data_IF_713018871941
#
_entry.id   IF_713018871941
#
_cell.length_a   1.000
_cell.length_b   1.000
_cell.length_c   1.000
_cell.angle_alpha   90.00
_cell.angle_beta   90.00
_cell.angle_gamma   90.00
#
_symmetry.space_group_name_H-M   'P 1'
#
loop_
_entity.id
_entity.type
_entity.pdbx_description
1 polymer ?
#
# COMPACT_ATOMS: atom_id res chain seq x y z
N UNK A 1 3.11 7.22 27.78
CA UNK A 1 3.53 7.17 26.35
C UNK A 1 4.28 7.09 25.47
N UNK A 2 3.88 6.09 24.60
CA UNK A 2 4.96 4.85 23.35
C UNK A 2 5.04 6.34 22.45
N UNK A 3 6.23 5.45 22.23
CA UNK A 3 6.57 6.06 20.78
C UNK A 3 7.88 5.22 20.18
N UNK A 4 8.19 5.45 19.13
CA UNK A 4 9.77 5.10 18.09
C UNK A 4 10.25 6.24 18.00
N UNK A 5 11.72 5.85 17.85
CA UNK A 5 12.39 6.93 17.25
C UNK A 5 13.85 6.07 17.02
N UNK A 6 14.24 6.44 16.03
CA UNK A 6 15.25 5.76 14.71
C UNK A 6 16.50 7.10 14.51
N UNK A 7 17.60 7.20 15.11
CA UNK A 7 18.41 8.18 15.07
C UNK A 7 19.46 7.47 14.22
N UNK A 8 20.00 7.73 13.09
CA UNK A 8 21.06 7.41 12.03
C UNK A 8 21.12 5.92 11.85
N UNK A 9 20.30 5.20 11.67
CA UNK A 9 20.45 3.71 11.80
C UNK A 9 20.82 3.46 10.24
N UNK A 10 21.56 2.71 10.73
CA UNK A 10 22.21 1.81 9.33
C UNK A 10 22.91 0.25 9.82
N UNK A 11 22.60 -0.96 8.65
CA UNK A 11 22.52 -2.26 9.20
C UNK A 11 23.19 -2.65 7.80
N UNK A 12 24.81 -2.82 8.33
CA UNK A 12 25.38 -3.70 7.27
C UNK A 12 25.62 -5.03 7.83
N UNK A 13 25.51 -6.09 6.72
CA UNK A 13 25.71 -7.59 6.86
C UNK A 13 27.31 -7.70 6.15
N UNK A 14 28.33 -8.77 6.82
CA UNK A 14 29.61 -8.95 6.25
C UNK A 14 29.23 -9.88 5.21
N UNK A 15 30.19 -9.75 4.35
CA UNK A 15 29.82 -10.56 2.93
C UNK A 15 31.43 -11.24 3.03
N UNK A 16 31.99 -12.17 2.78
CA UNK A 16 32.85 -13.19 2.91
C UNK A 16 33.12 -13.62 1.16
N UNK A 17 34.03 -13.29 0.21
CA UNK A 17 34.63 -14.30 -0.78
C UNK A 17 34.79 -15.81 -0.84
N UNK A 18 35.00 -15.84 0.86
CA UNK A 18 35.16 -17.08 0.89
C UNK A 18 35.22 -17.47 2.24
N UNK A 19 35.34 -18.88 2.42
CA UNK A 19 35.08 -19.42 3.91
C UNK A 19 36.56 -19.12 4.53
N UNK A 20 37.45 -19.82 3.54
CA UNK A 20 39.02 -19.35 4.41
C UNK A 20 39.52 -18.14 4.67
N UNK A 21 38.91 -16.98 3.87
CA UNK A 21 38.72 -15.78 4.65
C UNK A 21 38.10 -14.89 5.39
N UNK A 22 37.09 -15.67 5.74
CA UNK A 22 36.29 -15.79 7.30
C UNK A 22 37.43 -16.03 8.43
N UNK A 23 37.88 -17.28 8.24
CA UNK A 23 38.74 -17.80 9.11
C UNK A 23 39.98 -17.29 9.12
N UNK A 24 40.63 -16.82 8.10
CA UNK A 24 41.93 -15.63 8.20
C UNK A 24 41.60 -14.42 9.07
N UNK A 25 40.60 -13.94 8.76
CA UNK A 25 40.28 -12.80 9.13
C UNK A 25 40.02 -12.88 11.33
N UNK A 26 39.23 -14.17 11.03
CA UNK A 26 39.01 -14.21 12.35
C UNK A 26 40.41 -14.94 13.48
N UNK A 27 41.61 -15.36 12.97
CA UNK A 27 43.03 -15.63 13.52
C UNK A 27 43.93 -14.68 12.93
N UNK A 28 43.89 -13.43 12.55
CA UNK A 28 44.61 -12.58 11.79
C UNK A 28 44.62 -11.77 13.51
N UNK A 29 45.92 -11.58 13.81
CA UNK A 29 46.29 -10.72 15.15
C UNK A 29 46.18 -9.45 14.53
N UNK A 30 46.15 -9.05 13.06
CA UNK A 30 46.66 -7.87 12.43
C UNK A 30 44.92 -7.11 12.21
N UNK A 31 44.20 -8.05 12.46
CA UNK A 31 42.92 -6.97 12.35
C UNK A 31 42.26 -6.86 10.75
N UNK A 32 42.66 -7.74 10.16
CA UNK A 32 42.73 -7.42 8.71
C UNK A 32 42.03 -7.64 8.15
N UNK A 33 40.90 -6.86 7.63
CA UNK A 33 39.67 -7.13 7.34
C UNK A 33 39.26 -7.84 5.80
N UNK A 34 38.99 -8.96 5.75
CA UNK A 34 38.39 -9.41 4.61
C UNK A 34 37.20 -9.70 4.64
N UNK A 35 35.76 -9.15 4.93
CA UNK A 35 35.13 -8.61 4.30
C UNK A 35 34.48 -7.71 3.73
N UNK A 36 33.42 -7.54 2.90
CA UNK A 36 32.73 -6.27 2.42
C UNK A 36 31.85 -6.43 2.87
N UNK A 37 31.10 -5.07 3.24
CA UNK A 37 29.95 -4.35 4.23
C UNK A 37 28.91 -4.28 3.21
N UNK A 38 28.17 -5.22 2.78
CA UNK A 38 26.86 -4.87 2.15
C UNK A 38 26.01 -3.93 3.24
N UNK A 39 25.50 -3.21 2.61
CA UNK A 39 24.75 -2.06 3.54
C UNK A 39 23.54 -2.22 2.72
N UNK A 40 22.37 -2.68 3.81
CA UNK A 40 20.89 -2.98 3.83
C UNK A 40 19.78 -1.83 4.38
N UNK A 41 20.49 -0.71 5.23
CA UNK A 41 19.95 0.03 5.84
C UNK A 41 21.10 1.36 6.20
N UNK A 42 20.92 2.56 5.69
CA UNK A 42 22.05 3.37 6.03
C UNK A 42 20.96 5.28 6.29
N UNK A 43 21.77 5.83 7.40
CA UNK A 43 21.00 6.88 7.59
C UNK A 43 19.42 7.41 7.75
N UNK A 44 18.88 6.08 8.30
CA UNK A 44 17.46 5.92 8.45
C UNK A 44 16.86 7.26 9.93
N UNK A 45 16.29 8.05 9.66
CA UNK A 45 16.17 8.95 10.81
C UNK A 45 14.34 9.10 10.54
N UNK A 46 13.36 8.69 11.53
CA UNK A 46 12.38 9.04 11.57
C UNK A 46 11.55 8.70 13.07
N UNK A 47 10.67 9.54 13.24
CA UNK A 47 10.19 9.17 14.94
C UNK A 47 8.83 9.11 14.45
N UNK A 48 7.93 8.25 15.21
CA UNK A 48 6.77 7.96 15.66
C UNK A 48 6.14 8.77 16.98
N UNK A 49 5.25 9.31 16.75
CA UNK A 49 4.52 10.04 17.80
C UNK A 49 3.21 9.02 18.54
N UNK A 50 3.39 9.41 19.86
CA UNK A 50 2.49 8.55 20.51
C UNK A 50 0.91 8.69 19.92
N UNK A 51 0.37 7.51 19.34
CA UNK A 51 -1.12 7.62 18.80
C UNK A 51 -1.31 7.22 17.24
N UNK A 52 0.21 7.62 16.64
CA UNK A 52 0.18 7.98 15.40
C UNK A 52 0.52 6.75 14.45
N UNK A 53 0.19 6.55 13.56
CA UNK A 53 0.16 5.04 12.40
C UNK A 53 0.92 6.08 11.08
N UNK A 54 2.18 5.04 10.78
CA UNK A 54 2.76 5.15 10.02
C UNK A 54 2.69 4.18 9.39
N UNK A 55 2.81 4.51 7.78
CA UNK A 55 3.27 3.15 6.87
C UNK A 55 4.49 3.33 6.19
N UNK A 56 4.59 2.07 6.01
CA UNK A 56 6.34 1.73 5.59
C UNK A 56 6.02 1.11 4.14
N UNK A 57 6.38 1.90 3.30
CA UNK A 57 5.87 1.64 1.72
C UNK A 57 7.50 1.40 0.92
N UNK A 58 7.58 -0.07 0.36
CA UNK A 58 8.94 0.25 -0.63
C UNK A 58 8.77 -1.29 -1.71
N UNK A 59 9.91 -1.12 -2.50
CA UNK A 59 9.93 -2.18 -3.12
C UNK A 59 10.61 -3.39 -2.18
N UNK A 60 10.31 -4.65 -2.65
CA UNK A 60 11.07 -5.58 -2.78
C UNK A 60 12.93 -5.55 -2.44
N UNK A 61 13.46 -6.04 -0.90
CA UNK A 61 14.76 -5.27 -0.88
C UNK A 61 14.77 -4.29 -0.84
N UNK A 62 14.05 -3.17 -0.66
CA UNK A 62 14.34 -1.86 -0.33
C UNK A 62 15.07 -1.46 1.35
N UNK A 63 14.73 -2.59 2.25
CA UNK A 63 15.15 -2.84 3.59
C UNK A 63 14.13 -2.82 4.86
N UNK A 64 12.85 -3.21 4.21
CA UNK A 64 11.42 -3.10 5.13
C UNK A 64 11.28 -3.93 6.26
N UNK A 65 11.43 -5.48 5.94
CA UNK A 65 11.57 -6.06 7.00
C UNK A 65 13.39 -6.34 7.77
N UNK A 66 14.41 -5.45 7.42
CA UNK A 66 15.50 -5.38 8.27
C UNK A 66 15.26 -4.38 8.68
N UNK A 67 14.80 -3.28 8.59
CA UNK A 67 14.40 -2.27 9.59
C UNK A 67 13.20 -2.56 11.11
N UNK A 68 12.03 -3.30 9.87
CA UNK A 68 11.34 -3.98 11.40
C UNK A 68 12.30 -4.83 12.55
N UNK A 69 12.97 -5.97 12.13
CA UNK A 69 13.97 -6.38 12.87
C UNK A 69 14.64 -5.49 13.85
N UNK A 70 15.22 -4.71 13.28
CA UNK A 70 15.85 -3.60 14.22
C UNK A 70 15.20 -2.62 14.94
N UNK A 71 13.79 -2.15 14.78
CA UNK A 71 12.76 -1.85 15.92
C UNK A 71 12.15 -2.73 16.87
N UNK A 72 12.40 -3.96 16.40
CA UNK A 72 11.76 -5.36 17.29
C UNK A 72 12.63 -5.73 17.75
N UNK A 73 14.32 -5.60 17.72
CA UNK A 73 15.47 -5.65 18.65
C UNK A 73 15.61 -7.28 18.51
N UNK A 74 15.54 -7.84 17.62
CA UNK A 74 15.81 -8.95 16.48
C UNK A 74 17.29 -9.02 15.98
N UNK A 75 17.23 -8.01 15.69
CA UNK A 75 18.72 -7.69 15.38
C UNK A 75 19.06 -6.59 15.35
N UNK A 76 20.36 -6.05 15.81
CA UNK A 76 21.54 -4.80 16.27
C UNK A 76 21.72 -3.89 15.01
N UNK A 77 21.17 -2.90 15.39
CA UNK A 77 22.12 -1.98 14.16
C UNK A 77 23.27 -2.07 14.45
N UNK A 78 24.26 -1.52 13.06
CA UNK A 78 25.61 -1.63 12.64
C UNK A 78 25.76 -0.19 13.53
N UNK A 79 25.37 0.99 12.90
CA UNK A 79 25.07 2.60 13.17
C UNK A 79 23.80 2.90 13.74
N UNK A 80 24.09 4.10 14.41
CA UNK A 80 22.69 4.74 15.28
C UNK A 80 21.82 3.96 15.98
N UNK A 81 20.65 4.23 16.87
CA UNK A 81 20.12 3.69 17.45
C UNK A 81 18.75 4.24 17.52
N UNK A 82 18.12 3.46 17.96
CA UNK A 82 16.23 2.97 18.08
C UNK A 82 16.35 2.79 19.56
N UNK A 83 15.31 3.87 19.92
CA UNK A 83 14.37 3.65 21.24
C UNK A 83 13.06 3.43 20.95
N UNK A 84 12.16 2.99 21.50
CA UNK A 84 11.17 2.19 22.03
C UNK A 84 10.54 2.54 23.34
N UNK A 85 9.50 2.82 23.61
CA UNK A 85 8.82 2.89 24.77
C UNK A 85 7.08 2.57 24.88
N UNK A 86 6.97 1.82 25.95
CA UNK A 86 5.79 1.18 25.79
C UNK A 86 5.93 -0.97 25.64
N UNK A 87 4.64 -1.26 25.50
CA UNK A 87 4.76 -2.79 25.59
C UNK A 87 4.43 -3.07 23.78
N UNK A 88 5.62 -3.24 22.98
CA UNK A 88 5.47 -3.43 21.56
C UNK A 88 5.00 -5.09 21.46
N UNK A 89 3.73 -5.48 20.40
CA UNK A 89 3.56 -6.59 19.88
C UNK A 89 3.53 -6.41 18.38
N UNK A 90 4.76 -6.84 18.17
CA UNK A 90 5.04 -7.32 16.52
C UNK A 90 4.60 -8.59 15.93
N UNK A 91 4.00 -8.04 14.51
CA UNK A 91 3.17 -9.45 14.14
C UNK A 91 4.38 -9.77 12.57
N UNK A 92 5.39 -9.45 12.85
CA UNK A 92 6.38 -9.60 11.73
C UNK A 92 6.49 -11.11 11.23
N UNK A 93 6.38 -11.94 12.28
CA UNK A 93 6.40 -13.72 12.33
C UNK A 93 5.44 -14.14 13.01
N UNK A 94 4.18 -13.82 12.35
CA UNK A 94 3.19 -14.50 12.55
C UNK A 94 3.41 -15.94 12.69
N UNK A 95 3.07 -16.60 14.28
CA UNK A 95 3.39 -18.14 14.86
C UNK A 95 5.01 -17.97 15.13
N UNK A 96 5.53 -17.40 15.46
CA UNK A 96 7.07 -17.26 15.77
C UNK A 96 6.76 -17.77 17.58
N UNK A 97 7.09 -18.78 18.12
CA UNK A 97 7.27 -19.09 18.69
C UNK A 97 5.79 -20.43 19.46
N UNK A 98 5.33 -20.64 17.83
CA UNK A 98 4.66 -21.74 18.28
C UNK A 98 5.14 -23.07 18.14
N UNK A 99 5.28 -24.70 18.89
CA UNK A 99 5.61 -25.69 18.57
C UNK A 99 4.34 -26.71 17.80
N UNK A 100 5.11 -27.12 16.95
CA UNK A 100 4.22 -27.81 16.15
C UNK A 100 3.27 -29.12 16.77
N UNK A 101 4.33 -29.48 17.92
CA UNK A 101 3.44 -31.27 18.44
C UNK A 101 2.18 -30.28 19.74
N UNK A 102 2.35 -29.50 19.83
CA UNK A 102 2.11 -28.58 21.00
C UNK A 102 0.40 -28.51 20.44
N UNK A 103 -0.76 -28.39 21.32
CA UNK A 103 -1.73 -28.01 21.14
C UNK A 103 -1.95 -26.40 21.10
N UNK A 104 -3.39 -25.89 20.14
CA UNK A 104 -3.33 -24.60 19.71
C UNK A 104 -3.17 -23.93 21.29
N UNK A 105 -3.86 -24.31 21.99
CA UNK A 105 -4.42 -23.90 23.66
C UNK A 105 -2.48 -23.90 24.23
N UNK A 106 -2.07 -25.37 24.26
CA UNK A 106 -0.47 -24.76 24.84
C UNK A 106 0.26 -23.99 24.07
N UNK A 107 0.04 -23.78 22.92
CA UNK A 107 0.88 -22.54 22.15
C UNK A 107 0.45 -20.87 22.45
N UNK A 108 -1.14 -21.19 22.60
CA UNK A 108 -1.23 -19.95 23.39
C UNK A 108 -0.88 -19.30 24.32
N UNK A 109 -0.61 -20.00 25.56
CA UNK A 109 0.15 -19.82 26.88
C UNK A 109 1.44 -19.82 26.08
N UNK A 110 2.25 -20.56 26.01
CA UNK A 110 3.92 -20.38 25.52
C UNK A 110 3.64 -19.54 24.87
N UNK A 111 3.02 -18.59 23.71
CA UNK A 111 3.51 -17.48 22.87
C UNK A 111 2.84 -16.26 23.85
N UNK A 112 1.67 -16.72 24.47
CA UNK A 112 1.59 -15.12 25.91
C UNK A 112 2.79 -15.55 26.62
N UNK A 113 3.07 -16.11 27.08
CA UNK A 113 4.25 -15.64 28.40
C UNK A 113 5.14 -15.16 27.40
N UNK A 114 5.74 -15.30 26.05
CA UNK A 114 6.84 -14.80 25.32
C UNK A 114 6.42 -13.40 25.50
N UNK A 115 5.18 -13.01 24.97
CA UNK A 115 4.57 -11.74 25.06
C UNK A 115 4.40 -10.69 26.43
N UNK A 116 5.15 -11.58 27.43
CA UNK A 116 5.18 -11.15 28.94
C UNK A 116 3.96 -11.09 29.54
N UNK A 117 2.72 -11.75 29.40
CA UNK A 117 1.55 -11.94 30.32
C UNK A 117 1.78 -13.24 31.31
N UNK A 118 1.18 -13.60 32.50
CA UNK A 118 0.96 -14.12 33.13
C UNK A 118 -0.17 -15.49 32.94
N UNK A 119 0.32 -16.54 33.05
CA UNK A 119 -0.36 -17.83 33.12
C UNK A 119 -1.77 -17.77 33.45
N UNK A 120 -2.19 -16.54 34.69
CA UNK A 120 -3.23 -16.17 34.91
C UNK A 120 -4.59 -15.22 34.09
N UNK A 121 -3.61 -14.55 33.60
CA UNK A 121 -3.94 -13.33 32.69
C UNK A 121 -4.24 -14.07 31.04
N UNK A 122 -3.59 -15.28 30.84
CA UNK A 122 -3.79 -16.08 30.01
C UNK A 122 -5.01 -17.14 29.91
N UNK A 123 -5.33 -17.42 30.72
CA UNK A 123 -6.36 -18.03 30.90
C UNK A 123 -7.63 -17.39 31.16
N UNK A 124 -7.88 -15.90 31.84
CA UNK A 124 -9.00 -14.91 31.46
C UNK A 124 -9.10 -14.66 29.94
N UNK A 125 -7.95 -14.53 29.34
CA UNK A 125 -7.93 -14.12 27.78
C UNK A 125 -8.67 -15.26 26.91
N UNK A 126 -8.49 -16.97 27.50
CA UNK A 126 -8.63 -17.52 26.34
C UNK A 126 -9.72 -17.29 25.57
N UNK A 127 -10.69 -17.45 26.18
CA UNK A 127 -12.42 -17.25 25.84
C UNK A 127 -12.37 -16.50 24.43
N UNK A 128 -11.76 -15.35 24.75
CA UNK A 128 -11.89 -13.74 23.49
C UNK A 128 -10.80 -14.62 22.59
N UNK A 129 -9.84 -15.46 22.80
CA UNK A 129 -8.58 -15.85 21.55
C UNK A 129 -9.31 -16.94 20.95
N UNK A 130 -10.19 -18.06 22.01
CA UNK A 130 -10.58 -18.95 21.00
C UNK A 130 -11.84 -18.46 19.79
N UNK A 131 -12.93 -17.32 20.22
CA UNK A 131 -13.68 -16.36 19.34
C UNK A 131 -13.34 -15.61 18.33
N UNK A 132 -12.01 -14.97 18.93
CA UNK A 132 -11.64 -14.29 17.61
C UNK A 132 -10.98 -15.06 16.46
N UNK A 133 -10.17 -15.91 17.06
CA UNK A 133 -9.75 -17.45 15.79
C UNK A 133 -10.36 -18.18 15.42
N UNK A 134 -11.78 -18.50 15.50
CA UNK A 134 -12.90 -19.57 15.20
C UNK A 134 -11.79 -20.41 14.40
N UNK A 135 -11.43 -21.28 15.21
CA UNK A 135 -10.50 -22.56 14.87
C UNK A 135 -11.06 -24.07 15.27
N UNK A 136 -12.06 -23.45 16.07
CA UNK A 136 -13.27 -24.79 16.85
C UNK A 136 -12.59 -25.76 17.42
N UNK A 137 -13.15 -27.00 17.78
CA UNK A 137 -12.24 -27.90 18.13
C UNK A 137 -10.66 -28.52 18.07
N UNK A 138 -10.24 -27.53 16.89
CA UNK A 138 -9.03 -28.07 16.64
C UNK A 138 -8.09 -27.16 17.50
N UNK A 139 -8.04 -26.07 18.78
CA UNK A 139 -7.23 -25.73 19.47
C UNK A 139 -7.30 -26.56 20.32
N UNK A 140 -7.54 -27.85 20.75
CA UNK A 140 -7.11 -29.16 21.63
C UNK A 140 -6.37 -30.00 20.43
N UNK A 141 -6.08 -29.61 19.20
CA UNK A 141 -5.29 -30.11 18.57
C UNK A 141 -3.53 -30.15 18.12
N UNK A 142 -2.94 -30.79 18.20
CA UNK A 142 -1.40 -30.30 17.66
C UNK A 142 -1.41 -29.38 16.29
N UNK A 143 -0.72 -28.32 16.87
CA UNK A 143 -0.66 -27.39 15.51
C UNK A 143 0.10 -27.64 14.23
N UNK A 144 0.45 -28.93 14.41
CA UNK A 144 1.37 -29.46 13.22
C UNK A 144 -0.19 -29.40 11.92
N UNK A 145 -1.66 -29.89 12.95
CA UNK A 145 -2.37 -30.51 11.68
C UNK A 145 -3.32 -28.96 11.47
N UNK A 146 -2.89 -28.05 11.34
CA UNK A 146 -3.55 -26.77 11.14
C UNK A 146 -3.33 -26.66 9.89
N UNK A 147 -4.42 -25.63 8.93
CA UNK A 147 -3.84 -24.96 7.96
C UNK A 147 -2.58 -23.67 7.93
N UNK A 148 -2.04 -23.15 7.46
CA UNK A 148 -1.34 -22.28 7.36
C UNK A 148 -2.54 -20.67 7.95
N UNK A 149 -3.74 -20.76 6.86
CA UNK A 149 -4.69 -19.88 7.56
C UNK A 149 -4.77 -19.96 9.04
N UNK A 150 -5.08 -21.47 10.11
CA UNK A 150 -5.53 -21.60 10.93
C UNK A 150 -4.61 -21.30 12.38
N UNK A 151 -2.72 -21.18 11.76
CA UNK A 151 -2.14 -20.84 12.25
C UNK A 151 -1.87 -19.12 12.65
N UNK A 152 -2.10 -18.88 11.60
CA UNK A 152 -2.17 -17.11 11.57
C UNK A 152 -3.39 -16.53 12.07
N UNK A 153 -4.66 -17.21 12.02
CA UNK A 153 -5.97 -16.87 12.56
C UNK A 153 -5.46 -17.04 14.66
N UNK A 154 -5.17 -18.19 14.89
CA UNK A 154 -4.54 -18.23 16.09
C UNK A 154 -3.52 -16.97 16.68
N UNK A 155 -2.55 -17.05 16.24
CA UNK A 155 -1.45 -16.17 16.38
C UNK A 155 -2.06 -14.66 16.36
N UNK A 156 -2.79 -14.45 15.33
CA UNK A 156 -2.53 -13.19 15.29
C UNK A 156 -3.92 -12.51 16.78
N UNK A 157 -4.99 -13.82 16.89
CA UNK A 157 -5.39 -13.73 17.95
C UNK A 157 -5.22 -14.02 19.45
N UNK A 158 -3.81 -14.65 19.79
CA UNK A 158 -2.84 -14.41 21.29
C UNK A 158 -2.41 -12.72 20.95
N UNK A 159 -1.68 -12.20 20.15
CA UNK A 159 -0.89 -11.45 19.86
C UNK A 159 -1.63 -10.12 20.20
N UNK A 160 -3.18 -9.95 19.92
CA UNK A 160 -3.92 -8.99 20.23
C UNK A 160 -4.89 -9.12 21.15
N UNK A 161 -4.43 -10.10 21.33
CA UNK A 161 -5.41 -10.33 23.09
C UNK A 161 -5.44 -9.60 24.08
N UNK A 162 -4.76 -8.50 24.16
CA UNK A 162 -4.64 -7.05 24.86
C UNK A 162 -4.17 -6.44 23.89
N UNK A 163 -4.86 -5.21 24.42
CA UNK A 163 -4.33 -3.65 23.48
C UNK A 163 -3.18 -3.36 23.86
N UNK A 164 -1.60 -3.47 22.55
CA UNK A 164 -0.33 -3.15 23.08
C UNK A 164 -0.84 -1.14 22.62
N UNK A 165 0.75 -0.97 23.73
CA UNK A 165 1.05 0.51 23.58
C UNK A 165 1.59 0.94 21.56
N UNK A 166 2.56 -0.08 21.19
CA UNK A 166 2.99 -0.11 20.13
C UNK A 166 2.81 -1.35 19.42
N UNK A 167 1.98 -1.35 18.40
CA UNK A 167 1.56 -2.05 17.70
C UNK A 167 2.62 -2.32 16.00
N UNK A 168 3.36 -3.04 15.93
CA UNK A 168 4.27 -3.65 14.16
C UNK A 168 3.53 -4.25 13.47
N UNK A 169 3.08 -4.04 12.12
CA UNK A 169 2.39 -5.16 11.25
C UNK A 169 3.47 -5.40 10.22
N UNK A 170 3.65 -6.88 9.50
CA UNK A 170 4.57 -6.92 8.31
C UNK A 170 2.96 -7.49 7.41
N UNK A 171 3.45 -7.10 6.37
CA UNK A 171 2.78 -7.91 4.76
C UNK A 171 1.91 -9.11 5.29
N UNK A 172 2.50 -9.73 6.25
CA UNK A 172 1.82 -11.53 6.64
C UNK A 172 0.40 -11.10 7.10
N UNK A 173 0.09 -10.47 7.53
CA UNK A 173 -1.71 -10.09 7.56
C UNK A 173 -2.39 -10.86 6.50
N UNK A 174 -1.90 -10.24 5.69
CA UNK A 174 -2.31 -10.94 4.23
C UNK A 174 -2.26 -12.48 3.81
N UNK A 175 -2.06 -13.22 5.05
CA UNK A 175 -2.15 -14.88 5.27
C UNK A 175 -3.56 -15.17 5.72
N UNK A 176 -4.51 -15.33 5.16
CA UNK A 176 -5.50 -15.51 5.85
C UNK A 176 -7.04 -15.74 4.97
N UNK A 177 -7.98 -15.91 5.03
CA UNK A 177 -9.15 -15.33 4.29
C UNK A 177 -9.77 -14.31 3.94
N UNK A 178 -10.05 -13.46 3.70
CA UNK A 178 -10.59 -12.03 3.58
C UNK A 178 -11.76 -11.94 4.24
N UNK A 179 -12.50 -12.58 4.79
CA UNK A 179 -13.21 -12.37 6.23
C UNK A 179 -12.31 -11.94 7.54
N UNK A 180 -11.40 -13.25 7.66
CA UNK A 180 -10.28 -12.85 8.97
C UNK A 180 -9.34 -11.65 8.86
N UNK A 181 -9.40 -10.84 7.53
CA UNK A 181 -8.52 -10.17 7.18
C UNK A 181 -9.11 -9.23 7.89
N UNK A 182 -10.74 -8.70 7.14
CA UNK A 182 -11.41 -7.88 7.54
C UNK A 182 -11.40 -7.58 8.99
N UNK A 183 -12.03 -8.99 10.05
CA UNK A 183 -12.24 -8.96 11.20
C UNK A 183 -10.91 -8.29 11.93
N UNK A 184 -9.53 -8.75 11.27
CA UNK A 184 -7.90 -8.37 12.01
C UNK A 184 -8.16 -6.87 11.93
N UNK A 185 -8.03 -6.29 10.60
CA UNK A 185 -8.16 -4.59 10.11
C UNK A 185 -9.61 -4.01 11.19
N UNK A 186 -10.52 -3.93 11.40
CA UNK A 186 -11.28 -3.98 12.06
C UNK A 186 -10.65 -3.97 13.91
N UNK A 187 -9.86 -4.67 14.53
CA UNK A 187 -9.22 -4.55 15.91
C UNK A 187 -8.14 -3.77 15.22
N UNK A 188 -7.66 -3.67 14.74
CA UNK A 188 -6.36 -2.54 14.50
C UNK A 188 -6.84 -0.78 14.37
N UNK A 189 -8.15 -0.89 13.81
CA UNK A 189 -8.81 0.09 13.75
C UNK A 189 -9.32 0.37 15.33
N UNK A 190 -9.74 -0.46 15.84
CA UNK A 190 -10.35 -0.08 16.77
C UNK A 190 -8.97 0.21 18.15
N UNK A 191 -8.27 -0.50 18.19
CA UNK A 191 -7.03 -0.65 18.71
C UNK A 191 -6.18 1.12 18.33
N UNK A 192 -5.97 1.93 16.89
CA UNK A 192 -5.62 3.23 16.72
C UNK A 192 -6.55 3.99 17.69
N UNK A 193 -7.70 4.03 17.15
CA UNK A 193 -9.40 5.00 18.09
C UNK A 193 -8.65 5.18 19.40
N UNK A 194 -8.13 3.77 20.26
CA UNK A 194 -7.73 3.50 21.93
C UNK A 194 -6.67 4.57 21.72
N UNK A 195 -5.50 4.61 20.83
CA UNK A 195 -4.44 5.69 21.01
C UNK A 195 -3.14 4.38 21.42
N UNK A 196 -3.33 3.55 20.13
CA UNK A 196 -2.06 2.85 19.95
C UNK A 196 -1.09 3.48 18.86
N UNK A 197 0.24 3.59 19.01
CA UNK A 197 1.20 3.63 18.11
C UNK A 197 0.93 2.83 17.07
N UNK A 198 1.07 2.93 16.12
CA UNK A 198 0.94 1.80 14.94
C UNK A 198 1.97 2.11 14.07
N UNK A 199 2.85 1.06 13.36
CA UNK A 199 3.59 0.79 12.13
C UNK A 199 3.08 -0.15 11.02
N UNK A 200 2.98 0.28 9.78
CA UNK A 200 1.99 -0.34 9.32
C UNK A 200 2.95 -0.99 7.79
N UNK A 201 3.46 -2.22 7.33
CA UNK A 201 4.39 -2.77 6.19
C UNK A 201 3.18 -2.99 5.63
N UNK A 202 3.25 -2.66 4.07
CA UNK A 202 2.36 -2.89 3.14
C UNK A 202 2.44 -2.04 2.06
N UNK A 203 2.30 -2.87 0.94
CA UNK A 203 1.87 -2.19 -0.80
C UNK A 203 0.36 -2.54 -1.18
N UNK A 204 -0.82 -2.47 -0.02
CA UNK A 204 -1.83 -2.29 -0.56
C UNK A 204 -2.38 -0.62 -0.14
N UNK A 205 -2.85 0.08 -1.08
CA UNK A 205 -2.66 1.61 -1.12
C UNK A 205 -3.67 1.52 -0.33
N UNK A 206 -5.16 0.94 -0.48
CA UNK A 206 -6.19 1.06 0.61
C UNK A 206 -5.99 1.05 1.97
N UNK A 207 -5.08 -0.02 2.85
CA UNK A 207 -4.78 -0.41 4.22
C UNK A 207 -3.92 0.59 4.69
N UNK A 208 -3.24 1.54 3.43
CA UNK A 208 -2.24 2.87 3.85
C UNK A 208 -2.95 4.00 4.13
N UNK A 209 -3.80 4.27 2.91
CA UNK A 209 -4.56 5.70 3.78
C UNK A 209 -5.47 5.51 4.26
N UNK A 210 -6.26 4.18 4.51
CA UNK A 210 -7.59 4.29 5.51
C UNK A 210 -7.21 4.28 6.92
N UNK A 211 -5.64 3.48 7.48
CA UNK A 211 -4.93 3.55 8.58
C UNK A 211 -4.36 4.34 8.69
N UNK A 212 -3.30 5.05 8.05
CA UNK A 212 -2.08 5.82 8.12
C UNK A 212 -1.97 7.20 8.43
N UNK A 213 -1.26 7.91 8.99
CA UNK A 213 -1.87 10.06 9.16
C UNK A 213 -1.04 9.82 8.30
N UNK A 214 0.31 9.03 8.10
CA UNK A 214 1.35 9.45 7.15
C UNK A 214 2.04 8.34 6.74
N UNK A 215 2.87 8.09 5.79
CA UNK A 215 4.06 7.22 5.04
C UNK A 215 5.09 7.65 4.66
N UNK A 216 6.09 6.54 4.91
CA UNK A 216 7.66 6.67 4.25
C UNK A 216 7.79 5.72 3.38
N UNK A 217 8.32 5.89 2.35
CA UNK A 217 9.13 5.52 0.84
C UNK A 217 10.51 5.35 1.64
N UNK A 218 10.61 3.33 1.80
CA UNK A 218 12.05 3.16 1.49
C UNK A 218 12.44 2.78 -0.23
N UNK A 219 13.96 3.27 -0.51
CA UNK A 219 14.29 2.99 -1.30
C UNK A 219 15.65 2.56 -1.39
N UNK A 220 16.57 1.47 -1.74
CA UNK A 220 17.61 1.29 -1.83
C UNK A 220 18.30 1.06 0.07
N UNK A 221 17.43 0.98 0.65
CA UNK A 221 17.96 1.36 2.37
C UNK A 221 18.24 2.74 2.72
N UNK A 222 17.53 3.55 1.77
CA UNK A 222 17.17 4.98 2.19
C UNK A 222 15.60 5.38 2.47
N UNK A 223 15.10 6.75 3.18
CA UNK A 223 14.14 7.04 2.76
C UNK A 223 14.29 8.21 1.73
N UNK A 224 12.99 7.21 0.50
CA UNK A 224 13.36 8.14 -0.59
C UNK A 224 12.34 9.70 -0.51
N UNK A 225 11.34 8.99 0.56
CA UNK A 225 9.95 10.36 0.83
C UNK A 225 9.40 10.04 1.72
N UNK A 226 8.51 10.90 2.49
CA UNK A 226 7.96 10.61 4.08
C UNK A 226 7.00 12.35 3.67
N UNK A 227 5.57 11.99 3.77
CA UNK A 227 4.24 12.25 4.15
C UNK A 227 3.28 11.81 4.16
N UNK A 228 1.79 12.89 3.11
CA UNK A 228 0.54 12.06 3.14
C UNK A 228 0.49 10.64 2.44
N UNK A 229 -0.09 9.88 3.11
CA UNK A 229 -0.28 8.47 2.49
C UNK A 229 -0.72 7.85 1.25
N UNK A 230 -1.22 9.07 0.40
CA UNK A 230 -1.89 9.22 -0.71
C UNK A 230 -0.30 10.10 -2.00
N UNK A 231 0.16 10.79 -1.60
CA UNK A 231 1.45 11.46 -2.31
C UNK A 231 2.28 10.65 -2.10
N UNK A 232 2.51 9.65 -1.03
CA UNK A 232 3.53 8.65 -1.27
C UNK A 232 3.49 7.35 -1.75
N UNK A 233 1.96 6.78 -2.16
CA UNK A 233 1.80 5.37 -2.84
C UNK A 233 1.91 6.09 -4.42
N UNK A 234 1.40 7.03 -4.36
CA UNK A 234 1.48 8.03 -6.03
C UNK A 234 2.84 7.70 -6.46
N UNK A 235 3.95 8.08 -5.37
CA UNK A 235 5.28 8.48 -6.25
C UNK A 235 5.61 6.94 -6.00
N UNK A 236 5.24 6.14 -5.22
CA UNK A 236 5.55 4.35 -5.30
C UNK A 236 5.42 3.87 -6.19
N UNK A 237 3.84 3.99 -6.64
CA UNK A 237 3.39 3.49 -8.31
C UNK A 237 4.10 3.85 -8.87
N UNK A 238 3.78 5.62 -9.47
CA UNK A 238 5.07 5.63 -10.29
C UNK A 238 6.12 5.16 -10.37
N UNK A 239 7.12 4.97 -9.67
CA UNK A 239 8.43 4.59 -9.71
C UNK A 239 8.52 3.05 -9.69
N UNK A 240 7.67 1.84 -9.49
CA UNK A 240 7.17 0.78 -10.11
C UNK A 240 6.81 0.72 -11.39
N UNK A 241 6.19 1.66 -12.01
CA UNK A 241 5.88 1.95 -13.65
C UNK A 241 7.68 2.51 -14.15
N UNK A 242 8.29 3.60 -13.87
CA UNK A 242 9.49 3.81 -14.12
C UNK A 242 10.45 2.85 -14.53
N UNK A 243 10.31 1.70 -13.57
CA UNK A 243 11.21 0.58 -13.50
C UNK A 243 10.78 -0.13 -14.74
N UNK A 244 10.30 0.26 -15.47
CA UNK A 244 9.37 -0.18 -16.86
C UNK A 244 10.14 0.99 -17.91
N UNK A 245 10.60 2.00 -17.64
CA UNK A 245 11.31 2.76 -18.73
C UNK A 245 10.17 4.14 -18.67
N UNK A 246 9.93 4.46 -18.07
CA UNK A 246 8.87 6.07 -17.70
C UNK A 246 9.55 6.78 -17.05
N UNK A 247 9.27 7.69 -17.39
CA UNK A 247 9.80 9.51 -16.41
C UNK A 247 8.84 9.86 -16.09
N UNK A 248 8.63 9.92 -14.34
CA UNK A 248 7.90 10.91 -13.69
C UNK A 248 8.25 12.60 -13.56
N UNK A 249 6.75 13.27 -13.74
CA UNK A 249 7.10 14.48 -13.24
C UNK A 249 5.48 15.25 -12.28
N UNK A 250 6.27 15.78 -10.89
CA UNK A 250 5.05 16.62 -10.58
C UNK A 250 4.77 18.01 -11.10
N UNK A 251 3.76 17.93 -11.15
CA UNK A 251 3.21 19.66 -11.83
C UNK A 251 2.08 20.16 -11.31
N UNK A 252 2.53 21.37 -10.56
CA UNK A 252 1.39 22.13 -10.03
C UNK A 252 -0.07 22.48 -10.95
N UNK A 253 -0.96 22.12 -11.19
CA UNK A 253 -1.79 22.43 -11.65
C UNK A 253 -3.19 23.11 -10.60
N UNK A 254 -3.38 24.10 -10.50
CA UNK A 254 -4.93 24.85 -9.73
C UNK A 254 -4.84 24.39 -7.88
N UNK A 255 -3.73 24.46 -7.75
CA UNK A 255 -3.05 24.63 -6.26
C UNK A 255 -2.62 23.19 -6.12
N UNK A 256 -3.32 22.12 -6.67
CA UNK A 256 -3.27 20.58 -6.20
C UNK A 256 -1.77 19.94 -7.05
N UNK A 257 -0.85 19.22 -6.66
CA UNK A 257 0.57 18.24 -7.07
C UNK A 257 -0.30 17.31 -8.14
N UNK A 258 -0.42 17.26 -9.39
CA UNK A 258 -0.25 16.20 -10.55
C UNK A 258 0.80 15.40 -10.59
N UNK A 259 0.65 14.13 -10.52
CA UNK A 259 1.54 13.14 -10.88
C UNK A 259 1.45 12.95 -12.39
N UNK A 260 2.40 13.19 -13.30
CA UNK A 260 2.61 12.57 -14.69
C UNK A 260 3.93 11.69 -14.45
N UNK A 261 3.06 10.34 -15.17
CA UNK A 261 4.04 8.78 -15.57
C UNK A 261 4.16 8.70 -16.69
N UNK A 262 4.98 8.34 -17.76
CA UNK A 262 4.97 7.79 -18.92
C UNK A 262 6.33 7.64 -19.68
N UNK A 263 6.36 6.78 -20.79
CA UNK A 263 7.46 6.92 -22.29
C UNK A 263 7.16 8.40 -22.56
N UNK A 264 5.83 9.04 -22.92
CA UNK A 264 5.94 10.26 -23.63
C UNK A 264 5.43 9.93 -24.85
N UNK A 265 5.36 9.15 -25.52
CA UNK A 265 5.30 8.17 -27.00
C UNK A 265 4.13 9.05 -27.25
N UNK A 266 3.22 9.09 -26.61
CA UNK A 266 1.97 9.77 -26.80
C UNK A 266 1.23 10.37 -25.41
N UNK A 267 1.52 12.05 -25.25
CA UNK A 267 0.57 12.14 -24.28
C UNK A 267 -0.59 12.78 -24.40
N UNK A 268 -0.95 13.25 -22.97
CA UNK A 268 -2.38 14.17 -22.81
C UNK A 268 -2.27 15.49 -23.20
N UNK A 269 -2.88 16.48 -24.25
CA UNK A 269 -3.20 17.71 -24.09
C UNK A 269 -3.68 18.27 -23.86
N UNK A 270 -5.06 17.62 -23.50
CA UNK A 270 -6.65 18.37 -22.31
C UNK A 270 -6.98 17.65 -21.64
N UNK A 271 -7.94 17.48 -20.79
CA UNK A 271 -9.13 16.84 -20.17
C UNK A 271 -9.82 17.93 -19.67
N UNK A 272 -11.23 17.20 -20.06
CA UNK A 272 -12.24 18.35 -19.71
C UNK A 272 -13.47 17.07 -19.38
N UNK A 273 -14.41 17.72 -17.73
CA UNK A 273 -15.83 17.12 -18.17
C UNK A 273 -16.18 18.02 -18.27
N UNK A 274 -17.37 17.53 -19.73
CA UNK A 274 -17.91 18.69 -20.55
C UNK A 274 -19.52 18.35 -19.77
N UNK A 275 -20.87 19.36 -19.78
CA UNK A 275 -21.85 19.12 -19.10
C UNK A 275 -22.34 18.89 -20.60
N UNK A 276 -24.06 18.81 -20.63
CA UNK A 276 -25.09 18.53 -21.52
C UNK A 276 -24.67 19.71 -23.22
N UNK A 277 -24.44 20.79 -22.54
CA UNK A 277 -24.46 21.81 -23.05
C UNK A 277 -22.72 21.83 -24.16
N UNK A 278 -22.22 20.85 -23.58
CA UNK A 278 -20.67 20.96 -23.99
C UNK A 278 -19.74 21.87 -23.53
N UNK A 279 -19.96 22.84 -22.21
CA UNK A 279 -19.25 23.49 -21.36
C UNK A 279 -18.71 22.80 -20.27
N UNK A 280 -17.33 23.02 -19.82
CA UNK A 280 -16.75 22.76 -19.16
C UNK A 280 -17.25 22.90 -17.69
N UNK A 281 -17.41 21.60 -16.99
CA UNK A 281 -18.04 21.46 -16.16
C UNK A 281 -17.57 20.95 -14.10
N UNK A 282 -17.31 21.71 -13.24
CA UNK A 282 -16.71 21.20 -12.00
C UNK A 282 -18.09 20.55 -10.72
N UNK A 283 -19.59 20.80 -11.37
CA UNK A 283 -20.16 20.38 -11.10
C UNK A 283 -21.48 19.71 -11.61
N UNK A 284 -21.72 18.26 -11.28
CA UNK A 284 -22.37 17.39 -11.96
C UNK A 284 -23.57 16.56 -11.37
N UNK A 285 -24.46 17.29 -11.60
CA UNK A 285 -26.24 16.53 -11.20
C UNK A 285 -26.02 15.08 -10.92
N UNK A 286 -26.48 14.52 -10.05
CA UNK A 286 -27.11 12.97 -10.14
C UNK A 286 -27.95 12.42 -11.46
N UNK A 287 -27.79 11.64 -12.02
CA UNK A 287 -27.95 11.15 -13.30
C UNK A 287 -28.08 12.16 -14.62
N UNK A 288 -27.77 13.15 -14.33
CA UNK A 288 -26.98 14.05 -16.26
C UNK A 288 -26.33 13.37 -16.92
N UNK A 289 -26.32 13.75 -18.25
CA UNK A 289 -25.09 12.74 -19.22
C UNK A 289 -23.83 14.22 -18.94
N UNK A 290 -23.29 13.57 -18.58
CA UNK A 290 -21.61 14.33 -19.14
C UNK A 290 -20.84 13.42 -20.17
N UNK A 291 -19.60 14.54 -20.04
CA UNK A 291 -18.97 14.09 -21.26
C UNK A 291 -17.60 13.97 -21.05
N UNK A 292 -16.60 12.68 -20.44
CA UNK A 292 -15.01 13.19 -20.61
C UNK A 292 -14.65 12.99 -21.68
N UNK A 293 -14.26 14.24 -22.03
CA UNK A 293 -12.96 14.42 -23.47
C UNK A 293 -11.82 14.70 -22.61
N UNK A 294 -10.43 13.35 -24.08
CA UNK A 294 -9.85 13.25 -23.66
C UNK A 294 -9.09 14.08 -25.02
N UNK A 295 -7.69 14.82 -25.33
CA UNK A 295 -6.86 14.95 -26.00
C UNK A 295 -5.71 14.74 -26.18
N UNK A 296 -5.70 13.80 -27.14
CA UNK A 296 -4.19 13.35 -27.16
C UNK A 296 -3.10 13.70 -28.49
N UNK A 297 -1.79 13.43 -28.48
CA UNK A 297 -1.06 13.87 -29.28
C UNK A 297 -0.45 12.84 -29.35
N UNK A 298 0.47 12.28 -30.81
CA UNK A 298 1.00 11.01 -30.77
C UNK A 298 2.38 11.12 -31.24
N UNK A 299 3.79 11.51 -30.45
CA UNK A 299 4.74 12.27 -30.40
C UNK A 299 5.79 11.24 -31.40
N UNK A 300 5.29 9.57 -31.37
CA UNK A 300 5.96 8.91 -31.93
C UNK A 300 5.30 7.58 -32.88
N UNK A 301 5.38 6.78 -33.91
CA UNK A 301 4.86 6.29 -34.32
C UNK A 301 4.55 4.58 -33.08
N UNK A 302 3.26 4.41 -33.22
CA UNK A 302 3.13 3.05 -31.91
C UNK A 302 2.11 2.44 -32.60
N UNK A 303 2.48 0.95 -32.08
CA UNK A 303 1.54 -0.09 -32.81
C UNK A 303 0.42 0.04 -32.30
N UNK A 304 -0.20 0.06 -30.85
CA UNK A 304 -1.15 0.72 -30.34
C UNK A 304 -1.72 1.59 -29.43
N UNK A 305 -3.14 2.00 -29.24
CA UNK A 305 -3.10 2.63 -28.77
C UNK A 305 -4.31 2.92 -27.79
N UNK A 306 -4.08 2.75 -26.14
CA UNK A 306 -5.47 2.02 -25.26
C UNK A 306 -5.48 3.27 -24.80
N UNK A 307 -7.12 4.08 -24.64
CA UNK A 307 -7.21 5.40 -23.73
C UNK A 307 -8.34 4.99 -22.62
N UNK A 308 -7.96 4.70 -20.96
CA UNK A 308 -8.49 4.42 -19.95
C UNK A 308 -8.71 5.98 -19.17
N UNK A 309 -9.73 5.54 -18.60
CA UNK A 309 -10.15 6.68 -17.08
C UNK A 309 -10.73 5.84 -16.30
N UNK A 310 -10.32 6.07 -15.12
CA UNK A 310 -10.20 5.45 -13.66
C UNK A 310 -10.95 6.98 -12.82
N UNK A 311 -12.61 6.93 -12.23
CA UNK A 311 -12.92 7.64 -11.36
C UNK A 311 -12.91 7.02 -10.05
N UNK A 312 -12.35 8.31 -9.36
CA UNK A 312 -12.17 7.77 -7.75
C UNK A 312 -13.14 8.50 -7.10
N UNK A 313 -13.38 8.21 -5.88
CA UNK A 313 -13.85 9.30 -4.55
C UNK A 313 -13.13 9.75 -3.98
N UNK A 314 -13.02 10.55 -3.19
CA UNK A 314 -12.31 11.54 -2.16
C UNK A 314 -11.28 11.23 -1.17
N UNK A 315 -11.25 9.29 -1.78
CA UNK A 315 -10.22 9.08 -0.59
C UNK A 315 -9.26 8.22 -1.51
N UNK A 316 -9.50 8.38 -3.01
CA UNK A 316 -8.93 7.54 -3.90
C UNK A 316 -9.67 6.41 -4.59
N UNK A 317 -10.46 5.73 -3.51
CA UNK A 317 -11.38 4.62 -4.01
C UNK A 317 -11.87 4.08 -5.73
N UNK A 318 -11.40 3.56 -6.20
CA UNK A 318 -11.92 3.37 -7.61
C UNK A 318 -13.53 3.09 -7.71
N UNK A 319 -14.41 3.93 -8.47
CA UNK A 319 -15.68 3.89 -8.57
C UNK A 319 -15.95 3.18 -9.59
N UNK A 320 -15.50 3.94 -10.80
CA UNK A 320 -15.85 3.56 -11.92
C UNK A 320 -14.81 3.32 -13.06
N UNK A 321 -13.95 2.65 -13.50
CA UNK A 321 -12.89 2.62 -14.56
C UNK A 321 -13.10 1.52 -15.71
N UNK A 322 -13.12 2.69 -17.61
CA UNK A 322 -12.64 1.51 -18.63
C UNK A 322 -11.77 1.94 -19.34
N UNK A 323 -11.80 1.40 -20.60
CA UNK A 323 -10.65 2.02 -21.40
C UNK A 323 -11.12 1.59 -23.16
N UNK A 324 -10.45 2.11 -23.63
CA UNK A 324 -10.91 1.78 -25.01
C UNK A 324 -10.83 0.29 -25.81
N UNK A 325 -10.46 -0.92 -25.20
CA UNK A 325 -9.80 -1.83 -25.22
C UNK A 325 -11.51 -2.35 -24.24
N UNK A 326 -11.92 -2.43 -23.81
CA UNK A 326 -12.75 -3.03 -23.15
C UNK A 326 -13.90 -2.44 -23.91
N UNK A 327 -14.21 -1.67 -24.74
CA UNK A 327 -15.09 -1.08 -25.11
C UNK A 327 -14.98 -1.35 -26.73
N UNK A 328 -13.24 -2.36 -26.98
CA UNK A 328 -13.75 -3.20 -28.30
C UNK A 328 -13.31 -1.63 -29.19
N UNK A 329 -13.02 -0.78 -29.38
CA UNK A 329 -12.28 0.47 -30.09
C UNK A 329 -10.92 0.90 -29.61
N UNK A 330 -10.37 -0.22 -29.88
CA UNK A 330 -8.80 -0.08 -29.83
C UNK A 330 -8.12 0.54 -31.49
N UNK A 331 -7.06 1.53 -30.62
CA UNK A 331 -6.54 2.27 -32.09
C UNK A 331 -5.17 1.61 -32.43
N UNK A 332 -4.87 1.38 -33.65
CA UNK A 332 -3.80 0.60 -33.83
C UNK A 332 -3.14 1.34 -35.17
N UNK A 333 -1.99 1.36 -35.02
CA UNK A 333 -1.00 1.99 -36.24
C UNK A 333 -1.21 3.68 -36.41
N UNK A 334 -1.01 3.85 -35.02
CA UNK A 334 -0.95 5.70 -35.11
C UNK A 334 0.26 6.23 -35.64
N UNK A 335 0.26 7.36 -36.31
CA UNK A 335 1.72 8.11 -36.80
C UNK A 335 1.84 8.99 -35.53
N UNK A 336 3.51 9.21 -35.92
CA UNK A 336 3.77 10.66 -35.09
C UNK A 336 2.84 11.90 -36.10
N UNK A 337 2.76 12.59 -35.02
CA UNK A 337 1.99 14.29 -35.04
C UNK A 337 0.39 13.97 -35.87
N UNK A 338 0.16 12.59 -35.31
CA UNK A 338 -1.17 12.46 -35.08
C UNK A 338 -1.95 13.32 -34.00
N UNK A 339 -2.97 13.45 -34.30
CA UNK A 339 -4.55 14.16 -32.72
C UNK A 339 -5.00 13.33 -33.02
N UNK A 340 -5.35 13.06 -31.57
CA UNK A 340 -7.26 12.25 -31.19
C UNK A 340 -7.96 12.82 -29.65
N UNK A 341 -9.27 12.79 -30.38
CA UNK A 341 -10.09 13.33 -29.46
C UNK A 341 -10.97 12.63 -28.99
N UNK A 342 -10.98 12.04 -27.65
CA UNK A 342 -11.62 10.91 -27.52
C UNK A 342 -12.81 11.26 -26.25
N UNK A 343 -14.25 11.12 -26.55
CA UNK A 343 -15.22 11.87 -25.80
C UNK A 343 -15.86 10.50 -24.94
N UNK A 344 -15.70 10.32 -24.02
CA UNK A 344 -16.54 9.48 -23.44
C UNK A 344 -17.80 9.93 -22.63
N UNK A 345 -19.17 9.52 -22.69
CA UNK A 345 -20.17 10.01 -23.00
C UNK A 345 -20.77 9.18 -22.02
N UNK A 346 -21.67 9.65 -20.69
CA UNK A 346 -22.30 8.35 -19.46
C UNK A 346 -23.22 9.77 -18.64
N UNK A 347 -24.52 8.84 -18.35
CA UNK A 347 -24.94 9.72 -16.98
C UNK A 347 -24.40 9.14 -15.65
N UNK A 348 -24.45 10.51 -15.08
CA UNK A 348 -23.33 10.61 -13.63
C UNK A 348 -24.45 9.77 -12.63
N UNK A 349 -24.42 9.04 -12.46
CA UNK A 349 -25.38 7.85 -11.65
C UNK A 349 -24.68 7.56 -10.22
N UNK A 350 -23.67 8.44 -10.02
CA UNK A 350 -22.86 8.84 -9.03
C UNK A 350 -23.50 9.13 -7.52
N UNK A 351 -23.55 8.88 -6.17
CA UNK A 351 -23.52 9.65 -4.88
C UNK A 351 -23.34 11.16 -4.89
N UNK A 352 -23.75 11.52 -3.90
CA UNK A 352 -23.28 13.00 -3.56
C UNK A 352 -21.71 13.14 -2.84
N UNK A 353 -20.93 13.64 -3.74
CA UNK A 353 -19.58 13.73 -3.13
C UNK A 353 -18.27 14.38 -3.82
N UNK A 354 -17.61 14.72 -3.54
CA UNK A 354 -15.83 14.73 -4.47
C UNK A 354 -15.15 13.71 -5.05
N UNK A 355 -15.09 13.66 -6.76
CA UNK A 355 -14.57 12.46 -7.32
C UNK A 355 -13.23 13.65 -8.18
N UNK A 356 -12.32 12.60 -8.75
CA UNK A 356 -11.34 12.63 -9.49
C UNK A 356 -11.54 11.57 -10.57
N UNK A 357 -10.49 12.13 -11.72
CA UNK A 357 -10.56 11.46 -12.77
C UNK A 357 -8.99 11.46 -13.13
N UNK A 358 -8.56 9.55 -12.87
CA UNK A 358 -7.28 9.28 -13.62
C UNK A 358 -7.24 8.82 -14.67
N UNK A 359 -6.95 9.48 -15.75
CA UNK A 359 -6.35 9.20 -17.50
C UNK A 359 -5.47 8.39 -17.34
N UNK A 360 -4.87 7.56 -18.33
CA UNK A 360 -4.17 6.67 -18.93
C UNK A 360 -4.06 5.78 -20.49
N UNK A 361 -2.47 6.33 -20.65
CA UNK A 361 -2.67 6.36 -22.32
C UNK A 361 -1.65 4.60 -22.41
N UNK A 362 -2.13 3.75 -22.97
CA UNK A 362 -1.06 2.25 -23.02
C UNK A 362 -1.36 1.36 -23.66
N UNK A 363 -0.77 0.09 -23.99
CA UNK A 363 -1.08 -0.98 -24.71
C UNK A 363 -1.88 -2.01 -24.28
N UNK A 364 -2.52 -2.55 -24.72
CA UNK A 364 -3.18 -3.69 -24.18
C UNK A 364 -4.61 -3.62 -22.92
N UNK A 365 -5.04 -4.74 -22.43
CA UNK A 365 -6.05 -4.57 -21.19
C UNK A 365 -5.92 -3.45 -20.31
N UNK A 366 -4.43 -3.39 -19.93
CA UNK A 366 -4.28 -3.25 -18.71
C UNK A 366 -2.89 -2.00 -18.66
N UNK A 367 -2.84 -1.25 -17.86
CA UNK A 367 -1.89 -0.16 -17.71
C UNK A 367 -0.29 -0.97 -17.28
N UNK A 368 -0.40 -2.35 -17.37
CA UNK A 368 0.79 -3.03 -16.79
C UNK A 368 1.59 -3.44 -18.35
N UNK A 369 1.36 -3.02 -19.10
CA UNK A 369 1.86 -2.94 -20.29
C UNK A 369 2.67 -1.67 -20.47
N UNK A 370 2.75 -1.53 -21.99
CA UNK A 370 3.53 -0.03 -21.99
C UNK A 370 2.65 0.91 -21.71
N UNK A 371 3.14 1.88 -20.75
CA UNK A 371 2.40 2.99 -20.18
C UNK A 371 3.14 4.35 -21.00
N UNK A 372 1.99 5.15 -21.59
CA UNK A 372 2.73 6.54 -22.28
C UNK A 372 2.59 7.33 -21.57
N UNK A 373 1.63 7.79 -21.17
CA UNK A 373 1.13 8.48 -20.32
C UNK A 373 0.11 8.05 -19.51
N UNK A 374 0.17 8.65 -17.80
CA UNK A 374 -0.61 8.49 -17.03
C UNK A 374 -0.55 9.82 -16.43
N UNK A 375 -1.94 10.61 -15.83
CA UNK A 375 -2.06 11.47 -15.03
C UNK A 375 -3.03 11.07 -13.86
N UNK A 376 -2.66 11.55 -13.07
CA UNK A 376 -3.91 11.35 -11.46
C UNK A 376 -4.42 12.55 -11.57
N UNK A 377 -5.31 12.84 -10.93
CA UNK A 377 -6.16 14.21 -10.93
C UNK A 377 -6.15 15.12 -11.61
N UNK A 378 -6.86 14.34 -13.13
CA UNK A 378 -6.99 15.11 -14.26
C UNK A 378 -7.94 15.84 -14.33
N UNK A 379 -8.69 15.27 -13.87
CA UNK A 379 -10.09 16.38 -13.57
C UNK A 379 -10.62 15.89 -12.36
N UNK A 380 -11.31 17.47 -11.23
CA UNK A 380 -11.87 17.03 -10.10
C UNK A 380 -13.15 17.50 -10.86
N UNK A 381 -15.20 16.78 -9.86
CA UNK A 381 -15.26 17.29 -10.04
C UNK A 381 -16.53 17.08 -8.71
N UNK A 382 -17.57 17.82 -8.36
CA UNK A 382 -18.51 17.43 -7.40
C UNK A 382 -19.78 17.11 -7.82
N UNK A 383 -20.45 15.94 -7.43
CA UNK A 383 -21.54 15.14 -7.81
C UNK A 383 -22.55 15.82 -6.62
N UNK A 384 -23.75 16.61 -6.95
CA UNK A 384 -24.85 17.18 -6.42
C UNK A 384 -25.93 16.63 -6.47
N UNK A 385 -26.53 16.20 -5.61
CA UNK A 385 -28.36 15.75 -5.71
C UNK A 385 -29.39 16.57 -5.64
N UNK A 386 -29.78 17.30 -6.78
CA UNK A 386 -30.92 18.16 -6.73
C UNK A 386 -32.58 17.75 -7.03
N UNK A 387 -32.55 16.47 -7.70
CA UNK A 387 -33.85 16.13 -7.63
C UNK A 387 -34.02 14.62 -8.08
N UNK A 388 -32.89 13.79 -7.26
CA UNK A 388 -33.29 12.62 -7.02
C UNK A 388 -33.79 11.97 -5.35
N UNK A 389 -34.43 11.33 -5.08
CA UNK A 389 -34.25 10.24 -3.91
C UNK A 389 -32.24 10.08 -3.03
N UNK A 390 -32.74 10.03 -1.95
CA UNK A 390 -31.43 10.11 -1.20
C UNK A 390 -31.10 8.61 -1.65
N UNK A 391 -29.05 8.22 -1.77
CA UNK A 391 -29.16 6.71 -2.10
C UNK A 391 -27.90 6.53 -2.10
N UNK A 392 -27.28 5.32 -1.77
CA UNK A 392 -26.15 5.01 -1.09
C UNK A 392 -25.60 3.69 -2.33
N UNK A 393 -24.42 4.33 -2.99
CA UNK A 393 -24.17 2.52 -3.61
C UNK A 393 -22.59 2.76 -4.50
N UNK A 394 -22.36 1.55 -5.39
CA UNK A 394 -21.16 1.83 -6.18
C UNK A 394 -22.18 2.01 -7.58
N UNK A 395 -21.10 2.33 -8.43
CA UNK A 395 -22.40 3.16 -9.86
C UNK A 395 -21.59 2.45 -10.64
N UNK A 396 -22.64 1.71 -11.67
CA UNK A 396 -22.12 0.88 -13.49
C UNK A 396 -22.50 2.21 -14.12
N UNK A 397 -21.06 2.97 -14.77
CA UNK A 397 -21.52 3.99 -15.79
C UNK A 397 -20.64 3.96 -16.93
N UNK A 398 -21.47 2.51 -18.21
CA UNK A 398 -21.07 2.18 -19.29
C UNK A 398 -20.86 3.71 -20.26
N UNK A 399 -19.58 4.12 -20.65
CA UNK A 399 -19.29 5.11 -21.89
C UNK A 399 -20.33 4.57 -23.19
N UNK A 400 -20.57 6.04 -23.69
CA UNK A 400 -20.52 6.14 -25.24
C UNK A 400 -19.43 6.51 -25.51
N UNK A 401 -18.78 6.18 -26.40
CA UNK A 401 -17.49 6.48 -26.53
C UNK A 401 -17.45 7.23 -28.22
N UNK A 402 -17.02 8.11 -28.59
CA UNK A 402 -16.64 8.70 -29.52
C UNK A 402 -15.13 9.24 -29.84
N UNK A 403 -15.26 9.03 -30.90
CA UNK A 403 -13.24 9.50 -31.98
C UNK A 403 -13.07 10.08 -32.41
N UNK A 404 -11.96 11.16 -32.43
CA UNK A 404 -12.24 11.88 -33.87
C UNK A 404 -10.74 12.48 -34.19
#
# INVERSE_FOLDING_TARGET
MSYIRVNNVGKAYRQYHSKTGRLIEWLSPLNTKRHNLKWILREINFEVAPGEAVGIIGINGAGKSTLLKLITGTSRPTTGEIEISGRVAALLELGMGFHSDFTGRQNVYMSGQLLGLSSEKITELMPQIEEFAEIGDYIDQPVRVYSSGMQVRLAFSVATAIRPDVLIIDEALSVGDAYFQHKSFERIRKFRQEGTTLLLVSHDKQAIQSICDRAILLNKGQIEMEGEPEAVMDYYNALLADKQNQSIKQVEHNGKTQTVSGTGEVTISEVHLLDEQGNVTEFVSVGHRVSLQVNVEVKDDIPELVVGYMIKDRLGQPIFGTNTYHLNQTLTSLKKGEKRSFLFSFDARLGVGSYSVAVALHTSSTHLGKNYEWRDLAVVFNVVNTEQQEFVGVSWLPPELEIS
#
